data_IF_868859099535
#
_entry.id   IF_868859099535
#
_cell.length_a   1.000
_cell.length_b   1.000
_cell.length_c   1.000
_cell.angle_alpha   90.00
_cell.angle_beta   90.00
_cell.angle_gamma   90.00
#
_symmetry.space_group_name_H-M   'P 1'
#
loop_
_entity.id
_entity.type
_entity.pdbx_description
1 polymer ?
#
# COMPACT_ATOMS: atom_id res chain seq x y z
N UNK A 1 8.75 11.27 -14.94
CA UNK A 1 8.14 10.90 -13.78
C UNK A 1 6.92 11.97 -14.32
N UNK A 2 5.75 10.70 -14.68
CA UNK A 2 4.45 11.29 -14.46
C UNK A 2 3.55 10.92 -13.27
N UNK A 3 3.49 11.46 -12.36
CA UNK A 3 3.28 11.02 -10.86
C UNK A 3 1.93 9.97 -11.27
N UNK A 4 1.52 9.52 -10.18
CA UNK A 4 -0.03 8.92 -9.95
C UNK A 4 -0.36 9.06 -8.89
N UNK A 5 -0.84 10.80 -8.47
CA UNK A 5 -1.06 11.27 -7.30
C UNK A 5 -2.81 10.89 -7.07
N UNK A 6 -3.66 9.87 -7.12
CA UNK A 6 -4.77 9.20 -6.99
C UNK A 6 -4.18 8.20 -5.91
N UNK A 7 -2.84 7.28 -6.40
CA UNK A 7 -2.22 6.70 -5.65
C UNK A 7 -1.94 7.05 -4.08
N UNK A 8 -1.28 8.47 -4.08
CA UNK A 8 -0.66 9.20 -3.07
C UNK A 8 -1.84 9.28 -1.69
N UNK A 9 -1.09 9.34 -0.55
CA UNK A 9 -2.26 9.27 0.80
C UNK A 9 -1.96 7.95 1.61
N UNK A 10 -2.39 8.35 2.83
CA UNK A 10 -2.60 7.11 4.05
C UNK A 10 -3.68 6.13 3.92
N UNK A 11 -3.33 4.97 3.62
CA UNK A 11 -4.03 4.09 4.14
C UNK A 11 -4.18 2.57 5.20
N UNK A 12 -5.11 2.55 5.57
CA UNK A 12 -5.87 1.80 7.31
C UNK A 12 -6.03 0.48 6.17
N UNK A 13 -5.45 -0.73 6.83
CA UNK A 13 -6.04 -2.00 6.74
C UNK A 13 -7.08 -2.60 7.72
N UNK A 14 -8.18 -3.09 7.46
CA UNK A 14 -9.05 -4.31 8.19
C UNK A 14 -8.25 -4.96 8.67
N UNK A 15 -8.56 -5.44 9.96
CA UNK A 15 -7.50 -6.10 10.85
C UNK A 15 -7.35 -7.19 10.13
N UNK A 16 -5.93 -8.34 10.16
CA UNK A 16 -5.07 -9.17 9.78
C UNK A 16 -5.40 -9.87 11.17
N UNK A 17 -5.93 -11.09 11.28
CA UNK A 17 -5.45 -11.68 12.77
C UNK A 17 -5.26 -10.88 14.07
N UNK A 18 -6.27 -9.89 14.11
CA UNK A 18 -6.22 -8.79 15.13
C UNK A 18 -5.02 -7.63 15.04
N UNK A 19 -4.28 -7.51 13.97
CA UNK A 19 -3.35 -6.57 14.08
C UNK A 19 -3.51 -5.93 12.73
N UNK A 20 -3.49 -4.75 12.45
CA UNK A 20 -3.60 -3.30 11.91
C UNK A 20 -2.44 -3.01 11.11
N UNK A 21 -2.41 -3.32 9.55
CA UNK A 21 -1.32 -2.21 8.77
C UNK A 21 -1.76 -0.44 8.07
N UNK A 22 -0.84 -0.42 8.41
CA UNK A 22 -0.87 1.40 7.68
C UNK A 22 0.18 1.35 6.04
N UNK A 23 -0.19 2.02 5.27
CA UNK A 23 0.52 2.55 4.24
C UNK A 23 0.02 4.01 3.81
N UNK A 24 1.84 5.01 3.93
CA UNK A 24 1.71 6.17 3.56
C UNK A 24 2.19 6.47 2.11
N UNK A 25 1.81 5.92 1.29
CA UNK A 25 2.49 6.47 0.00
C UNK A 25 2.62 8.15 -0.36
N UNK A 26 4.00 8.71 -0.57
CA UNK A 26 4.29 9.95 -1.35
C UNK A 26 4.10 10.31 -2.39
N UNK A 27 4.69 9.90 -3.19
CA UNK A 27 4.82 9.35 -4.34
C UNK A 27 5.09 8.03 -5.24
N UNK A 28 4.64 7.87 -6.64
CA UNK A 28 5.09 6.79 -7.72
C UNK A 28 5.42 7.52 -8.67
N UNK A 29 6.90 6.90 -9.10
CA UNK A 29 7.76 7.03 -10.65
C UNK A 29 6.54 6.10 -11.48
N UNK A 30 5.97 7.00 -12.31
CA UNK A 30 5.29 6.28 -13.11
C UNK A 30 6.10 5.45 -14.37
N UNK A 31 7.22 5.71 -14.52
CA UNK A 31 8.12 5.62 -15.58
C UNK A 31 8.88 4.23 -15.06
N UNK A 32 9.78 4.09 -13.77
CA UNK A 32 10.14 3.20 -12.86
C UNK A 32 9.12 2.08 -11.96
N UNK A 33 7.67 2.64 -12.07
CA UNK A 33 6.96 1.78 -10.86
C UNK A 33 6.97 1.88 -10.00
N UNK A 34 8.23 2.89 -9.12
CA UNK A 34 8.93 3.12 -7.86
C UNK A 34 7.49 3.53 -7.08
N UNK A 35 7.15 2.99 -6.31
CA UNK A 35 6.14 3.38 -4.98
C UNK A 35 7.44 4.01 -3.81
N UNK A 36 7.00 5.16 -3.40
CA UNK A 36 8.19 5.56 -2.91
C UNK A 36 6.86 5.89 -0.97
N UNK A 37 7.02 5.92 -0.12
CA UNK A 37 6.26 6.01 1.20
C UNK A 37 6.82 5.01 2.27
N UNK A 38 6.20 5.31 3.21
CA UNK A 38 5.98 4.26 4.83
C UNK A 38 5.41 3.00 5.18
N UNK A 39 5.59 1.78 5.06
CA UNK A 39 4.77 0.95 5.00
C UNK A 39 4.92 0.13 6.82
N UNK A 40 3.85 -0.32 7.62
CA UNK A 40 3.97 -0.89 8.55
C UNK A 40 2.80 -1.89 9.08
N UNK A 41 3.22 -2.72 9.82
CA UNK A 41 2.36 -3.07 10.96
C UNK A 41 2.22 -2.31 11.98
N UNK A 42 0.49 -2.31 12.61
CA UNK A 42 -0.18 -1.25 13.16
C UNK A 42 -1.07 -0.17 12.70
N UNK A 43 -1.43 0.80 13.86
CA UNK A 43 -2.52 1.41 13.37
C UNK A 43 -1.34 2.90 13.14
N UNK A 44 -0.39 2.58 13.48
CA UNK A 44 0.59 4.03 13.28
C UNK A 44 1.82 3.55 12.64
N UNK A 45 2.34 4.24 11.88
CA UNK A 45 3.47 4.18 11.07
C UNK A 45 4.69 4.46 11.83
N UNK A 46 5.27 3.47 12.55
CA UNK A 46 6.45 3.13 13.34
C UNK A 46 6.93 3.39 12.09
N UNK A 47 8.85 4.07 12.16
CA UNK A 47 9.80 4.22 10.77
C UNK A 47 10.06 2.93 9.86
N UNK A 48 9.08 1.95 9.69
CA UNK A 48 9.52 1.16 8.61
C UNK A 48 9.47 1.70 7.38
N UNK A 49 10.83 1.85 6.84
CA UNK A 49 10.94 2.00 5.42
C UNK A 49 11.04 0.96 4.89
N UNK A 50 10.30 0.89 3.46
CA UNK A 50 9.86 0.04 2.74
C UNK A 50 10.00 0.29 1.40
N UNK A 51 9.86 -1.07 -0.11
CA UNK A 51 10.20 -0.61 -1.03
C UNK A 51 8.87 -0.88 -1.82
N UNK A 52 8.14 -0.61 -2.51
CA UNK A 52 7.04 -0.73 -3.35
C UNK A 52 7.28 -0.85 -4.63
N UNK A 53 6.25 -1.32 -5.81
CA UNK A 53 6.40 -1.20 -6.88
C UNK A 53 5.26 -1.49 -7.41
N UNK A 54 4.42 -0.43 -8.71
CA UNK A 54 3.49 -0.26 -9.35
C UNK A 54 3.65 -1.11 -10.63
N UNK A 55 2.94 -2.14 -10.74
CA UNK A 55 2.61 -2.71 -12.00
C UNK A 55 0.89 -1.95 -12.82
N UNK A 56 1.19 -1.54 -13.96
CA UNK A 56 -0.04 -1.60 -14.92
C UNK A 56 -0.91 -2.53 -15.41
N UNK A 57 -2.18 -2.73 -15.62
CA UNK A 57 -2.38 -3.80 -16.44
C UNK A 57 -4.02 -2.96 -16.91
N UNK A 58 -4.03 -2.16 -18.25
CA UNK A 58 -5.31 -1.77 -18.14
C UNK A 58 -5.81 -0.29 -16.95
N UNK A 59 -6.93 -0.98 -16.95
CA UNK A 59 -7.85 -0.08 -15.94
C UNK A 59 -7.50 -0.54 -14.44
N UNK A 60 -6.61 -1.80 -14.42
CA UNK A 60 -6.37 -2.63 -13.32
C UNK A 60 -5.14 -2.69 -12.59
N UNK A 61 -4.64 -2.05 -11.60
CA UNK A 61 -3.05 -2.22 -11.30
C UNK A 61 -2.98 -3.29 -9.95
N UNK A 62 -1.39 -3.45 -9.88
CA UNK A 62 -1.05 -4.67 -8.96
C UNK A 62 0.01 -3.84 -8.15
N UNK A 63 0.04 -3.64 -7.51
CA UNK A 63 0.53 -2.84 -6.18
C UNK A 63 1.53 -4.02 -5.17
N UNK A 64 3.09 -3.97 -5.12
CA UNK A 64 3.42 -5.08 -4.46
C UNK A 64 4.45 -4.12 -3.57
N UNK A 65 4.21 -4.02 -2.17
CA UNK A 65 4.94 -3.74 -1.12
C UNK A 65 5.64 -4.39 -0.59
N UNK A 66 7.23 -4.43 -0.47
CA UNK A 66 8.24 -5.16 0.22
C UNK A 66 8.24 -4.44 2.23
N UNK A 67 7.53 -4.99 2.97
CA UNK A 67 7.75 -4.41 4.20
C UNK A 67 8.92 -4.70 4.96
N UNK A 68 9.36 -4.91 5.89
CA UNK A 68 10.55 -5.17 7.24
C UNK A 68 10.33 -6.81 6.84
N UNK A 69 9.21 -6.98 7.13
CA UNK A 69 8.82 -8.44 7.85
C UNK A 69 7.77 -8.98 7.22
N UNK A 70 7.25 -8.33 6.31
CA UNK A 70 6.02 -8.61 5.05
C UNK A 70 6.17 -8.62 4.33
N UNK A 71 5.00 -9.23 3.28
CA UNK A 71 5.30 -8.66 1.46
C UNK A 71 3.61 -8.52 1.46
N UNK A 72 3.07 -7.40 0.83
CA UNK A 72 1.92 -7.24 0.67
C UNK A 72 2.21 -7.29 -0.94
N UNK A 73 0.84 -7.86 -1.80
CA UNK A 73 0.28 -7.81 -2.91
C UNK A 73 -1.19 -7.31 -3.11
N UNK A 74 -1.16 -6.13 -3.17
CA UNK A 74 -2.31 -5.20 -3.68
C UNK A 74 -3.01 -5.12 -5.19
N UNK A 75 -4.47 -5.12 -5.03
CA UNK A 75 -4.73 -4.85 -6.11
C UNK A 75 -5.77 -3.31 -6.30
N UNK A 76 -6.04 -2.38 -7.51
CA UNK A 76 -7.23 -1.96 -7.09
C UNK A 76 -7.75 -1.95 -8.72
N UNK A 77 -9.07 -2.22 -9.01
CA UNK A 77 -9.82 -2.15 -9.64
C UNK A 77 -10.64 -0.51 -10.29
N UNK A 78 -9.94 0.39 -9.41
CA UNK A 78 -10.75 1.80 -10.22
C UNK A 78 -9.00 2.55 -9.76
N UNK A 79 -9.41 4.03 -11.07
CA UNK A 79 -8.34 4.85 -11.03
C UNK A 79 -8.47 5.93 -9.96
N UNK A 80 -9.15 5.77 -9.08
CA UNK A 80 -9.08 6.70 -8.00
C UNK A 80 -8.43 6.19 -6.93
N UNK A 81 -8.29 4.39 -6.50
CA UNK A 81 -7.25 4.11 -5.78
C UNK A 81 -7.83 4.36 -4.00
N UNK A 82 -9.53 4.37 -4.06
CA UNK A 82 -10.10 4.32 -2.42
C UNK A 82 -9.96 3.35 -1.60
N UNK A 83 -9.79 1.93 -2.40
CA UNK A 83 -10.14 0.94 -1.37
C UNK A 83 -8.63 -0.13 -2.29
N UNK A 84 -7.80 -0.93 -1.91
CA UNK A 84 -6.33 -1.70 -2.50
C UNK A 84 -6.85 -3.08 -1.68
N UNK A 85 -6.99 -4.04 -2.10
CA UNK A 85 -7.22 -5.48 -1.51
C UNK A 85 -6.06 -6.35 -2.02
N UNK A 86 -5.88 -7.49 -1.48
CA UNK A 86 -5.25 -8.37 -2.26
C UNK A 86 -4.63 -9.64 -0.84
N UNK A 87 -3.30 -9.83 -0.11
CA UNK A 87 -2.49 -10.46 0.23
C UNK A 87 -1.45 -9.90 1.26
N UNK A 88 -1.25 -10.17 2.11
CA UNK A 88 -0.19 -9.89 3.02
C UNK A 88 0.30 -11.17 3.15
N UNK A 89 2.00 -11.22 3.14
CA UNK A 89 2.56 -12.98 3.36
C UNK A 89 3.28 -12.52 4.58
N UNK A 90 4.13 -12.94 6.11
CA UNK A 90 4.94 -13.21 6.94
C UNK A 90 6.04 -13.52 6.31
N UNK A 91 7.17 -13.26 5.71
CA UNK A 91 8.32 -13.39 5.14
C UNK A 91 9.05 -14.67 5.99
N UNK A 92 8.90 -14.63 7.52
CA UNK A 92 8.85 -16.13 8.06
C UNK A 92 8.60 -17.55 8.17
N UNK A 93 6.95 -17.27 8.32
CA UNK A 93 6.16 -18.25 8.10
C UNK A 93 5.35 -18.58 7.06
N UNK A 94 5.88 -17.62 5.70
CA UNK A 94 4.50 -17.97 4.94
C UNK A 94 2.94 -17.78 4.67
N UNK A 95 3.03 -17.91 5.90
CA UNK A 95 1.38 -17.53 5.96
C UNK A 95 0.71 -16.39 4.93
N UNK A 96 -0.13 -16.76 4.55
CA UNK A 96 -0.99 -16.34 3.08
C UNK A 96 -2.15 -15.61 3.95
N UNK A 97 -2.43 -14.40 4.76
CA UNK A 97 -3.71 -13.57 4.83
C UNK A 97 -4.05 -12.92 3.94
N UNK A 98 -5.67 -12.35 3.29
CA UNK A 98 -6.02 -11.64 2.88
C UNK A 98 -6.29 -10.67 3.69
N UNK A 99 -5.88 -9.72 2.63
CA UNK A 99 -5.73 -7.95 3.34
C UNK A 99 -6.32 -6.68 2.61
N UNK A 100 -7.08 -5.85 2.79
CA UNK A 100 -7.60 -5.16 2.33
C UNK A 100 -7.47 -3.95 2.90
N UNK A 101 -7.00 -2.56 2.06
CA UNK A 101 -6.47 -1.06 2.65
C UNK A 101 -7.62 0.08 1.98
N UNK A 102 -8.13 0.48 2.93
CA UNK A 102 -8.76 1.84 3.00
C UNK A 102 -8.03 2.96 2.80
N UNK A 103 -8.40 4.16 1.86
CA UNK A 103 -7.85 5.14 1.53
C UNK A 103 -8.35 5.72 3.07
N UNK A 104 -7.51 6.77 3.53
CA UNK A 104 -8.01 7.65 4.75
C UNK A 104 -8.49 8.99 4.06
N UNK A 105 -9.48 9.60 4.07
CA UNK A 105 -10.16 10.32 3.67
C UNK A 105 -10.32 11.99 3.91
N UNK A 106 -9.59 11.64 5.46
CA UNK A 106 -9.24 12.90 6.13
C UNK A 106 -7.83 13.69 6.26
N UNK A 107 -7.44 12.93 4.97
CA UNK A 107 -5.64 13.52 4.54
C UNK A 107 -5.92 14.49 3.66
N UNK A 108 -6.30 15.98 3.53
CA UNK A 108 -5.62 16.90 2.85
C UNK A 108 -4.99 17.54 3.41
N UNK A 109 -3.88 17.19 2.84
CA UNK A 109 -2.29 18.19 3.33
C UNK A 109 -2.62 19.42 2.63
N UNK A 110 -2.71 20.57 3.37
CA UNK A 110 -2.52 21.82 3.37
C UNK A 110 -1.47 21.54 4.45
N UNK A 111 0.02 22.22 4.26
CA UNK A 111 0.98 22.48 4.69
C UNK A 111 2.09 22.85 3.66
#
# INVERSE_FOLDING_TARGET
>A
MKDVPNLQGTYFSEPVNGTYYTLGIQSVDHDGGKIVGLFGKGRFLGHSLSSGWLQWYGEASTIYLNMVFDKCNLRSDDKTFNRLYGTVSDIYDQEIHPIVFNKNKDEIVDG
#
